data_IF_049456442666
#
_entry.id   IF_049456442666
#
_cell.length_a   1.000
_cell.length_b   1.000
_cell.length_c   1.000
_cell.angle_alpha   90.00
_cell.angle_beta   90.00
_cell.angle_gamma   90.00
#
_symmetry.space_group_name_H-M   'P 1'
#
loop_
_entity.id
_entity.type
_entity.pdbx_description
1 polymer ?
#
# COMPACT_ATOMS: atom_id res chain seq x y z
N UNK A 1 -32.76 0.49 10.00
CA UNK A 1 -32.46 2.31 9.96
C UNK A 1 -30.95 1.90 9.37
N UNK A 2 -29.70 1.43 8.92
CA UNK A 2 -29.28 1.12 8.51
C UNK A 2 -28.89 0.01 7.14
N UNK A 3 -30.14 -0.37 7.17
CA UNK A 3 -30.24 -1.24 5.85
C UNK A 3 -29.85 -0.62 4.64
N UNK A 4 -29.23 -1.32 4.16
CA UNK A 4 -29.19 -0.95 2.40
C UNK A 4 -30.15 -1.14 1.50
N UNK A 5 -30.25 0.03 0.81
CA UNK A 5 -31.55 0.17 0.14
C UNK A 5 -31.24 -0.07 -1.21
N UNK A 6 -29.84 0.68 -1.66
CA UNK A 6 -29.54 0.82 -3.28
C UNK A 6 -28.00 0.54 -3.29
N UNK A 7 -27.53 -0.34 -4.33
CA UNK A 7 -25.77 -0.28 -4.18
C UNK A 7 -26.13 0.16 -6.19
N UNK A 8 -24.83 1.18 -6.31
CA UNK A 8 -25.08 1.35 -8.01
C UNK A 8 -23.50 1.07 -8.39
N UNK A 9 -22.53 0.11 -9.25
CA UNK A 9 -21.15 0.97 -9.77
C UNK A 9 -21.61 0.40 -10.51
N UNK A 10 -20.18 1.47 -10.87
CA UNK A 10 -19.67 2.14 -12.54
C UNK A 10 -18.03 1.40 -12.46
N UNK A 11 -17.79 1.54 -14.23
CA UNK A 11 -16.62 2.13 -14.33
C UNK A 11 -16.11 3.55 -14.43
N UNK A 12 -14.48 3.54 -13.50
CA UNK A 12 -14.03 4.66 -13.49
C UNK A 12 -12.59 4.75 -14.02
N UNK A 13 -12.00 6.06 -14.16
CA UNK A 13 -10.44 5.31 -14.65
C UNK A 13 -9.77 5.45 -13.47
N UNK A 14 -8.58 4.84 -12.94
CA UNK A 14 -7.75 4.83 -12.52
C UNK A 14 -6.33 5.70 -13.06
N UNK A 15 -5.20 6.35 -12.19
CA UNK A 15 -4.48 6.87 -12.34
C UNK A 15 -3.44 6.48 -13.77
N UNK A 16 -3.30 5.25 -13.60
CA UNK A 16 -3.56 4.79 -15.43
C UNK A 16 -3.75 5.11 -16.51
N UNK A 17 -5.13 5.33 -16.33
CA UNK A 17 -5.96 5.68 -17.16
C UNK A 17 -6.88 4.32 -17.78
N UNK A 18 -6.63 3.32 -16.59
CA UNK A 18 -7.51 2.44 -16.84
C UNK A 18 -8.48 2.23 -16.46
N UNK A 19 -9.43 1.48 -16.65
CA UNK A 19 -10.54 1.26 -15.74
C UNK A 19 -10.72 0.71 -14.75
N UNK A 20 -11.34 1.04 -13.48
CA UNK A 20 -11.51 0.55 -12.46
C UNK A 20 -13.24 0.67 -11.64
N UNK A 21 -13.28 -0.27 -11.23
CA UNK A 21 -14.59 -0.36 -9.71
C UNK A 21 -14.59 0.77 -9.18
N UNK A 22 -16.02 1.70 -8.96
CA UNK A 22 -16.51 2.64 -8.04
C UNK A 22 -17.86 2.10 -7.37
N UNK A 23 -18.20 2.14 -6.81
CA UNK A 23 -19.46 1.79 -6.20
C UNK A 23 -20.14 2.57 -5.09
N UNK A 24 -21.48 3.02 -5.46
CA UNK A 24 -22.34 3.81 -4.29
C UNK A 24 -23.21 2.60 -3.52
N UNK A 25 -22.95 2.92 -2.29
CA UNK A 25 -24.26 2.49 -1.52
C UNK A 25 -24.87 3.30 -0.71
N UNK A 26 -26.18 3.30 -0.87
CA UNK A 26 -27.29 4.06 0.20
C UNK A 26 -28.31 2.96 1.16
N UNK A 27 -28.28 3.77 2.44
CA UNK A 27 -29.21 3.03 3.44
C UNK A 27 -30.30 3.57 3.43
N UNK A 28 -31.28 3.01 4.33
CA UNK A 28 -32.57 3.44 4.41
C UNK A 28 -32.75 4.89 5.08
N UNK A 29 -32.03 5.41 5.75
CA UNK A 29 -31.72 6.90 6.25
C UNK A 29 -31.27 7.89 5.59
N UNK A 30 -31.11 7.70 4.19
CA UNK A 30 -30.01 8.16 2.94
C UNK A 30 -29.46 8.52 2.89
N UNK A 31 -28.66 7.98 4.40
CA UNK A 31 -26.94 8.22 4.59
C UNK A 31 -26.05 7.46 3.57
N UNK A 32 -24.72 7.79 2.63
CA UNK A 32 -24.31 7.75 1.26
C UNK A 32 -23.14 7.10 1.91
N UNK A 33 -22.49 6.01 0.86
CA UNK A 33 -20.97 5.74 0.82
C UNK A 33 -20.43 5.81 -0.81
N UNK A 34 -19.28 6.03 -0.88
CA UNK A 34 -18.43 5.57 -2.32
C UNK A 34 -17.66 5.36 -1.57
N UNK A 35 -17.02 4.30 -2.88
CA UNK A 35 -15.52 3.77 -2.65
C UNK A 35 -15.26 3.13 -4.65
N UNK A 36 -13.80 3.80 -4.29
CA UNK A 36 -13.16 3.47 -5.74
C UNK A 36 -12.19 2.46 -5.12
N UNK A 37 -11.77 1.18 -6.04
CA UNK A 37 -10.99 0.01 -6.04
C UNK A 37 -9.41 0.56 -6.61
N UNK A 38 -8.68 0.53 -5.86
CA UNK A 38 -7.20 0.55 -6.59
C UNK A 38 -6.62 -0.89 -6.86
N UNK A 39 -6.09 -0.60 -8.31
CA UNK A 39 -5.30 -1.69 -8.75
C UNK A 39 -3.92 -1.70 -8.90
N UNK A 40 -3.44 -2.98 -9.32
CA UNK A 40 -1.71 -3.54 -9.17
C UNK A 40 -1.42 -3.33 -10.26
N UNK A 41 -0.21 -2.93 -10.63
CA UNK A 41 0.87 -3.41 -11.71
C UNK A 41 1.55 -4.36 -12.29
N UNK A 42 2.76 -4.43 -10.68
CA UNK A 42 2.76 -5.96 -10.03
C UNK A 42 1.36 -6.48 -9.17
N UNK A 43 1.79 -8.35 -9.52
CA UNK A 43 0.85 -8.64 -8.45
C UNK A 43 1.11 -9.85 -8.14
N UNK A 44 1.45 -9.99 -7.08
CA UNK A 44 1.59 -11.73 -6.46
C UNK A 44 0.79 -12.38 -7.11
N UNK A 45 1.10 -13.60 -7.08
CA UNK A 45 0.43 -14.87 -7.30
C UNK A 45 -0.71 -15.11 -7.11
N UNK A 46 -0.72 -15.11 -5.10
CA UNK A 46 -1.64 -15.48 -4.08
C UNK A 46 -2.34 -14.36 -3.96
N UNK A 47 -2.42 -13.59 -4.61
CA UNK A 47 -3.72 -12.29 -4.77
C UNK A 47 -4.89 -12.52 -4.79
N UNK A 48 -5.93 -12.60 -4.30
CA UNK A 48 -7.48 -12.34 -4.89
C UNK A 48 -7.61 -11.68 -6.14
N UNK A 49 -8.69 -12.24 -7.20
CA UNK A 49 -8.40 -12.25 -8.60
C UNK A 49 -9.22 -10.94 -8.47
N UNK A 50 -8.31 -9.82 -9.13
CA UNK A 50 -8.63 -8.59 -9.99
C UNK A 50 -9.53 -9.10 -11.20
N UNK A 51 -11.24 -9.14 -11.19
CA UNK A 51 -11.72 -9.35 -12.86
C UNK A 51 -11.71 -8.72 -13.50
N UNK A 52 -10.61 -8.74 -14.48
CA UNK A 52 -10.69 -8.13 -16.05
C UNK A 52 -11.45 -8.51 -16.87
N UNK A 53 -12.55 -7.96 -18.14
CA UNK A 53 -13.53 -8.61 -19.03
C UNK A 53 -11.94 -8.85 -20.02
N UNK A 54 -11.19 -8.76 -20.22
CA UNK A 54 -9.90 -9.79 -21.44
C UNK A 54 -10.63 -9.07 -22.90
N UNK A 55 -11.67 -8.97 -22.85
CA UNK A 55 -12.22 -7.94 -24.34
C UNK A 55 -11.29 -7.01 -24.79
N UNK A 56 -10.15 -7.31 -26.39
CA UNK A 56 -9.31 -6.61 -26.65
C UNK A 56 -9.93 -5.25 -26.99
N UNK A 57 -11.05 -5.23 -27.67
CA UNK A 57 -12.11 -4.63 -28.74
C UNK A 57 -12.64 -3.12 -27.57
N UNK A 58 -12.06 -3.51 -26.46
CA UNK A 58 -12.50 -2.81 -25.46
C UNK A 58 -11.57 -2.50 -24.27
N UNK A 59 -11.18 -1.28 -24.04
CA UNK A 59 -10.13 -0.88 -22.84
C UNK A 59 -8.84 -1.70 -22.99
N UNK A 60 -8.65 -2.31 -24.23
CA UNK A 60 -7.49 -3.06 -24.81
C UNK A 60 -7.37 -4.57 -23.65
N UNK A 61 -8.25 -4.73 -23.33
CA UNK A 61 -8.72 -6.04 -22.74
C UNK A 61 -8.89 -5.78 -21.06
N UNK A 62 -8.54 -4.32 -20.36
CA UNK A 62 -8.47 -3.92 -19.29
C UNK A 62 -9.68 -3.52 -18.41
N UNK A 63 -11.03 -3.93 -19.58
CA UNK A 63 -12.35 -3.24 -18.84
C UNK A 63 -12.59 -4.05 -17.53
N UNK A 64 -13.87 -3.71 -16.73
CA UNK A 64 -14.05 -4.22 -15.24
C UNK A 64 -15.50 -4.17 -15.51
N UNK A 65 -16.50 -4.40 -16.66
CA UNK A 65 -17.51 -4.40 -17.01
C UNK A 65 -18.77 -5.42 -16.00
N UNK A 66 -17.65 -6.70 -16.56
CA UNK A 66 -18.51 -7.73 -15.69
C UNK A 66 -18.38 -7.85 -14.41
N UNK A 67 -17.04 -6.66 -13.68
CA UNK A 67 -17.20 -6.81 -12.04
C UNK A 67 -18.12 -5.88 -11.99
N UNK A 68 -19.00 -4.42 -12.34
CA UNK A 68 -19.93 -4.11 -12.35
C UNK A 68 -20.99 -4.40 -12.50
N UNK A 69 -21.10 -5.26 -13.38
CA UNK A 69 -22.27 -5.88 -13.83
C UNK A 69 -22.32 -7.29 -12.27
N UNK A 70 -21.36 -8.10 -11.88
CA UNK A 70 -21.63 -8.60 -11.11
C UNK A 70 -22.17 -7.72 -9.34
N UNK A 71 -21.65 -6.65 -9.22
CA UNK A 71 -22.34 -5.24 -8.03
C UNK A 71 -23.69 -5.22 -8.46
N UNK A 72 -23.95 -4.81 -9.65
CA UNK A 72 -25.13 -4.40 -10.22
C UNK A 72 -26.38 -5.17 -9.81
N UNK A 73 -25.88 -6.74 -10.01
CA UNK A 73 -27.09 -7.72 -9.82
C UNK A 73 -26.63 -8.83 -8.85
N UNK A 74 -25.82 -9.78 -8.99
CA UNK A 74 -26.22 -10.72 -7.99
C UNK A 74 -25.49 -10.07 -7.08
N UNK A 75 -24.48 -9.51 -6.46
CA UNK A 75 -24.06 -8.90 -5.10
C UNK A 75 -25.03 -7.75 -4.61
N UNK A 76 -25.84 -7.05 -5.33
CA UNK A 76 -26.73 -6.24 -5.19
C UNK A 76 -28.06 -7.26 -4.33
N UNK A 77 -28.65 -7.99 -5.15
CA UNK A 77 -29.67 -8.97 -4.65
C UNK A 77 -29.52 -9.84 -3.50
N UNK A 78 -27.93 -10.26 -3.17
CA UNK A 78 -27.61 -10.92 -2.06
C UNK A 78 -27.69 -9.74 -0.53
N UNK A 79 -26.80 -8.46 -0.98
CA UNK A 79 -26.93 -7.72 0.53
C UNK A 79 -28.06 -6.61 0.05
N UNK A 80 -28.91 -6.79 -0.69
CA UNK A 80 -29.85 -5.46 -0.35
C UNK A 80 -30.57 -5.88 0.68
N UNK A 81 -31.16 -4.98 1.74
CA UNK A 81 -31.68 -5.21 3.28
C UNK A 81 -30.93 -6.07 4.08
N UNK A 82 -29.56 -6.27 4.21
CA UNK A 82 -28.73 -6.31 4.87
C UNK A 82 -28.22 -4.69 5.75
N UNK A 83 -27.78 -5.20 7.25
CA UNK A 83 -27.33 -3.86 7.65
C UNK A 83 -25.80 -3.59 7.53
N UNK A 84 -25.53 -2.46 6.80
CA UNK A 84 -24.55 -1.74 7.08
C UNK A 84 -23.77 -1.80 8.22
N UNK A 85 -24.23 -1.96 9.16
CA UNK A 85 -23.09 -1.96 10.63
C UNK A 85 -22.59 -3.40 10.46
N UNK A 86 -23.54 -4.70 10.09
CA UNK A 86 -22.74 -5.90 10.18
C UNK A 86 -21.70 -6.01 9.16
N UNK A 87 -20.65 -5.25 9.48
CA UNK A 87 -19.84 -5.72 8.07
C UNK A 87 -19.33 -6.78 7.99
N UNK A 88 -18.99 -7.76 9.71
CA UNK A 88 -18.47 -9.26 8.83
C UNK A 88 -19.32 -9.74 8.10
N UNK A 89 -21.32 -9.57 8.58
CA UNK A 89 -21.63 -10.50 7.67
C UNK A 89 -22.18 -9.99 6.50
N UNK A 90 -22.13 -8.97 6.17
CA UNK A 90 -21.83 -8.28 5.20
C UNK A 90 -20.66 -8.75 3.91
N UNK A 91 -19.89 -9.01 4.47
CA UNK A 91 -18.70 -9.37 4.02
C UNK A 91 -18.67 -10.84 3.62
N UNK A 92 -18.88 -11.44 4.71
CA UNK A 92 -19.01 -13.03 4.61
C UNK A 92 -20.45 -13.36 3.72
N UNK A 93 -21.17 -12.42 3.36
CA UNK A 93 -22.35 -12.89 2.23
C UNK A 93 -21.83 -12.84 1.00
N UNK A 94 -20.52 -11.90 0.57
CA UNK A 94 -20.22 -11.81 -0.62
C UNK A 94 -19.16 -12.65 -0.80
N UNK A 95 -18.54 -13.03 -0.13
CA UNK A 95 -17.61 -14.18 0.16
C UNK A 95 -18.00 -15.16 -0.79
N UNK A 96 -19.81 -15.59 0.36
CA UNK A 96 -19.91 -17.23 0.36
C UNK A 96 -20.67 -17.14 -1.16
N UNK A 97 -21.27 -15.90 -1.12
CA UNK A 97 -21.99 -15.80 -2.59
C UNK A 97 -20.32 -16.06 -3.87
N UNK A 98 -19.53 -15.65 -3.73
CA UNK A 98 -18.60 -15.45 -4.94
C UNK A 98 -18.17 -17.52 -4.77
N UNK A 99 -18.14 -18.22 -3.59
CA UNK A 99 -18.23 -18.78 -3.56
C UNK A 99 -16.60 -20.18 -3.99
N UNK A 100 -15.48 -18.88 -4.55
CA UNK A 100 -14.17 -19.37 -4.70
C UNK A 100 -13.25 -19.04 -3.46
N UNK A 101 -12.16 -19.39 -3.50
CA UNK A 101 -10.86 -19.58 -2.84
C UNK A 101 -10.00 -18.27 -2.72
N UNK A 102 -10.42 -17.41 -4.04
CA UNK A 102 -9.75 -16.25 -4.36
C UNK A 102 -10.60 -15.39 -5.39
N UNK A 103 -11.62 -15.42 -4.57
CA UNK A 103 -12.97 -14.69 -5.10
C UNK A 103 -12.87 -14.48 -6.85
N UNK A 104 -12.03 -15.43 -7.32
CA UNK A 104 -12.36 -15.30 -8.97
C UNK A 104 -13.44 -15.09 -9.53
N UNK A 105 -14.75 -15.24 -9.29
CA UNK A 105 -15.89 -15.64 -9.69
C UNK A 105 -16.53 -14.42 -9.91
N UNK A 106 -16.77 -13.50 -8.93
CA UNK A 106 -17.43 -12.24 -8.95
C UNK A 106 -16.22 -11.18 -9.10
N UNK A 107 -15.17 -11.78 -8.87
CA UNK A 107 -13.86 -10.56 -8.70
C UNK A 107 -13.75 -9.91 -7.09
N UNK A 108 -12.53 -9.77 -6.82
CA UNK A 108 -12.38 -8.72 -5.62
C UNK A 108 -12.40 -7.44 -5.89
N UNK A 109 -12.53 -7.27 -6.35
CA UNK A 109 -12.38 -5.85 -6.97
C UNK A 109 -13.92 -5.59 -6.68
N UNK A 110 -14.76 -6.37 -7.45
CA UNK A 110 -16.36 -5.66 -7.22
C UNK A 110 -17.00 -6.14 -5.59
N UNK A 111 -16.01 -7.10 -5.28
CA UNK A 111 -16.58 -7.45 -3.39
C UNK A 111 -15.98 -6.47 -2.54
N UNK A 112 -14.96 -5.90 -2.86
CA UNK A 112 -13.90 -4.74 -1.96
C UNK A 112 -14.83 -3.47 -2.42
N UNK A 113 -15.49 -3.09 -3.49
CA UNK A 113 -16.00 -1.89 -4.02
C UNK A 113 -17.13 -1.66 -3.09
N UNK A 114 -17.97 -2.80 -2.73
CA UNK A 114 -19.29 -2.89 -2.15
C UNK A 114 -18.82 -2.99 -0.43
N UNK A 115 -17.98 -3.53 -0.09
CA UNK A 115 -17.83 -3.68 1.06
C UNK A 115 -17.11 -2.56 2.31
N UNK A 116 -16.21 -1.38 1.03
CA UNK A 116 -15.92 -0.38 1.46
C UNK A 116 -16.65 0.54 1.77
N UNK A 117 -17.53 0.85 0.41
CA UNK A 117 -18.76 1.96 0.36
C UNK A 117 -19.86 1.65 1.40
N UNK A 118 -20.20 0.04 1.68
CA UNK A 118 -21.01 -0.24 3.11
C UNK A 118 -20.68 0.55 4.05
N UNK A 119 -19.05 0.64 4.09
CA UNK A 119 -18.43 0.96 5.54
C UNK A 119 -18.33 2.21 5.68
N UNK A 120 -18.73 3.06 4.60
CA UNK A 120 -18.89 4.61 4.73
C UNK A 120 -19.91 5.06 4.80
N UNK A 121 -20.74 4.46 4.21
CA UNK A 121 -22.51 4.52 4.04
C UNK A 121 -22.61 4.29 5.77
N UNK A 122 -22.23 3.43 6.69
CA UNK A 122 -22.68 3.42 8.04
C UNK A 122 -21.68 4.27 8.73
N UNK A 123 -20.37 4.60 8.53
CA UNK A 123 -19.85 6.08 9.44
C UNK A 123 -20.94 7.06 8.99
N UNK A 124 -21.47 7.35 8.07
CA UNK A 124 -22.09 8.89 7.13
C UNK A 124 -23.61 8.60 8.20
N UNK A 125 -24.23 7.51 8.69
CA UNK A 125 -25.39 7.26 8.89
C UNK A 125 -25.04 7.52 10.82
N UNK A 126 -23.96 6.98 11.28
CA UNK A 126 -23.48 7.66 12.78
C UNK A 126 -23.16 8.71 12.57
N UNK A 127 -22.78 9.82 11.78
CA UNK A 127 -22.10 11.13 11.55
C UNK A 127 -20.59 10.98 11.85
N UNK A 128 -19.78 10.10 11.80
CA UNK A 128 -18.65 9.30 12.03
C UNK A 128 -17.93 9.90 11.01
N UNK A 129 -16.43 10.38 10.78
CA UNK A 129 -15.61 10.23 10.04
C UNK A 129 -15.23 8.49 9.84
N UNK A 130 -14.92 7.83 8.83
CA UNK A 130 -14.23 6.10 8.89
C UNK A 130 -13.62 6.27 9.75
N UNK A 131 -12.18 6.63 9.66
CA UNK A 131 -11.49 6.28 10.77
C UNK A 131 -11.53 6.06 12.43
N UNK A 132 -12.63 7.10 12.86
CA UNK A 132 -13.60 6.90 13.52
C UNK A 132 -14.35 5.47 13.99
N UNK A 133 -15.57 5.56 12.97
CA UNK A 133 -16.09 4.35 12.98
C UNK A 133 -15.73 3.27 12.80
N UNK A 134 -14.62 2.81 12.02
CA UNK A 134 -13.67 1.62 12.55
C UNK A 134 -12.84 1.62 12.94
N UNK A 135 -11.84 2.60 14.00
CA UNK A 135 -11.13 2.12 15.29
C UNK A 135 -11.94 2.14 16.26
N UNK A 136 -12.89 3.03 16.19
CA UNK A 136 -13.67 3.49 17.47
C UNK A 136 -12.71 4.52 18.53
N UNK A 137 -12.92 4.34 19.45
CA UNK A 137 -12.64 5.51 20.34
C UNK A 137 -10.55 5.65 20.14
N UNK A 138 -9.97 5.05 20.26
CA UNK A 138 -8.25 4.55 20.60
C UNK A 138 -8.01 5.04 19.20
N UNK A 139 -8.99 5.15 17.68
CA UNK A 139 -8.14 5.67 16.55
C UNK A 139 -7.38 7.36 16.49
N UNK A 140 -6.25 7.38 16.73
CA UNK A 140 -5.83 8.64 17.05
C UNK A 140 -4.07 8.60 16.39
N UNK A 141 -3.83 7.67 16.38
CA UNK A 141 -2.23 7.66 15.49
C UNK A 141 -2.14 7.92 14.01
N UNK A 142 -1.46 9.29 13.80
CA UNK A 142 -1.17 9.37 12.25
C UNK A 142 0.23 8.66 12.26
N UNK A 143 -0.19 8.13 10.82
CA UNK A 143 1.22 7.21 10.52
C UNK A 143 2.30 8.25 9.58
N UNK A 144 3.09 7.28 10.24
CA UNK A 144 4.94 8.08 9.44
C UNK A 144 4.73 7.27 8.07
N UNK A 145 4.59 8.41 7.08
CA UNK A 145 4.52 8.47 5.70
C UNK A 145 5.91 7.69 5.00
N UNK A 146 5.88 6.61 4.04
CA UNK A 146 7.22 6.14 3.78
C UNK A 146 6.89 6.83 1.86
N UNK A 147 7.70 7.98 1.56
CA UNK A 147 7.70 8.53 0.40
C UNK A 147 8.37 7.88 -0.52
N UNK A 148 7.57 6.96 -1.56
CA UNK A 148 8.78 6.90 -2.99
C UNK A 148 8.69 8.18 -3.58
N UNK A 149 10.46 7.97 -3.55
CA UNK A 149 11.05 9.44 -4.03
C UNK A 149 11.37 9.47 -5.46
N UNK A 150 12.46 8.05 -5.44
CA UNK A 150 12.56 7.79 -6.83
C UNK A 150 12.11 6.08 -7.36
N UNK A 151 11.66 6.09 -8.32
CA UNK A 151 11.23 4.63 -9.27
C UNK A 151 12.29 3.85 -9.90
N UNK A 152 12.23 2.57 -9.87
CA UNK A 152 12.95 1.65 -10.66
C UNK A 152 11.76 0.39 -10.84
N UNK A 153 12.34 -0.83 -11.53
CA UNK A 153 12.37 -1.94 -11.84
C UNK A 153 10.68 -1.46 -12.64
N UNK A 154 9.14 -2.35 -12.72
CA UNK A 154 8.06 -2.23 -12.99
C UNK A 154 7.92 -1.02 -12.73
N UNK A 155 7.99 -0.02 -11.97
CA UNK A 155 7.82 1.36 -11.68
C UNK A 155 8.41 2.50 -12.76
N UNK A 156 9.37 2.04 -13.17
CA UNK A 156 10.29 3.25 -14.09
C UNK A 156 10.96 2.33 -15.42
N UNK A 157 11.14 2.82 -16.20
CA UNK A 157 11.05 2.10 -17.40
C UNK A 157 13.01 3.00 -18.00
N UNK A 158 14.07 2.44 -16.37
CA UNK A 158 15.25 2.59 -16.63
C UNK A 158 15.86 1.77 -16.07
N UNK A 159 17.19 1.82 -15.82
CA UNK A 159 18.32 0.41 -15.43
C UNK A 159 18.55 -0.28 -14.02
N UNK A 160 17.43 0.41 -13.18
CA UNK A 160 17.20 0.71 -11.65
C UNK A 160 16.53 -1.04 -11.59
N UNK A 161 17.09 -2.28 -10.57
CA UNK A 161 16.27 -3.44 -10.35
C UNK A 161 15.40 -3.21 -9.46
N UNK A 162 15.41 -2.43 -8.49
CA UNK A 162 14.60 -2.24 -7.62
C UNK A 162 13.46 -1.08 -7.64
N UNK A 163 12.78 -1.63 -7.28
CA UNK A 163 11.01 -0.81 -7.31
C UNK A 163 11.37 0.79 -6.76
N UNK A 164 10.97 0.23 -5.62
CA UNK A 164 10.77 1.60 -4.58
C UNK A 164 12.07 2.24 -3.66
N UNK A 165 12.28 3.42 -3.94
CA UNK A 165 13.59 4.19 -3.02
C UNK A 165 12.33 5.09 -2.12
N UNK A 166 12.62 5.03 -0.92
CA UNK A 166 11.81 5.71 -0.32
C UNK A 166 12.15 6.85 0.91
N UNK A 167 11.68 7.86 1.40
CA UNK A 167 12.20 8.66 2.58
C UNK A 167 11.09 8.50 3.67
N UNK A 168 11.72 8.75 4.68
CA UNK A 168 11.06 8.29 5.71
C UNK A 168 11.40 9.33 6.75
N UNK A 169 10.02 10.86 6.92
CA UNK A 169 10.21 11.78 8.17
C UNK A 169 10.06 11.01 9.70
N UNK A 170 10.64 10.41 10.14
CA UNK A 170 10.59 9.83 11.28
C UNK A 170 10.75 11.08 12.80
N UNK A 171 11.46 12.28 12.65
CA UNK A 171 12.19 13.23 12.96
C UNK A 171 10.87 14.65 13.22
N UNK A 172 9.67 14.04 11.99
CA UNK A 172 9.04 14.84 12.11
C UNK A 172 7.97 15.10 13.98
N UNK A 173 7.58 16.65 13.90
CA UNK A 173 6.42 16.35 15.35
C UNK A 173 5.16 16.14 14.81
N UNK A 174 4.69 16.32 13.59
CA UNK A 174 2.97 15.91 13.30
C UNK A 174 3.37 15.48 11.58
N UNK A 175 1.95 15.15 11.22
CA UNK A 175 1.95 14.42 10.01
C UNK A 175 1.84 16.12 9.01
N UNK A 176 1.60 17.15 9.18
CA UNK A 176 1.63 18.43 8.26
C UNK A 176 3.24 18.80 8.51
N UNK A 177 4.32 18.59 9.44
CA UNK A 177 5.83 18.55 9.19
C UNK A 177 6.37 17.54 8.66
N UNK A 178 5.88 16.14 8.79
CA UNK A 178 6.17 15.32 7.75
C UNK A 178 6.39 15.42 6.53
N UNK A 179 4.77 15.62 5.84
CA UNK A 179 4.39 16.34 4.17
C UNK A 179 5.45 17.55 3.89
N UNK A 180 5.70 18.32 4.68
CA UNK A 180 6.54 19.24 4.65
C UNK A 180 7.97 18.99 4.49
N UNK A 181 8.71 17.97 5.51
CA UNK A 181 9.81 17.70 5.04
C UNK A 181 9.89 17.07 3.46
N UNK A 182 8.97 15.97 3.07
CA UNK A 182 8.74 14.99 2.28
C UNK A 182 8.82 15.97 1.21
N UNK A 183 7.92 17.34 0.57
CA UNK A 183 8.01 18.09 -0.56
C UNK A 183 9.87 18.90 -0.18
N UNK A 184 10.06 19.53 0.77
CA UNK A 184 11.42 19.92 0.22
C UNK A 184 12.23 19.05 -0.26
N UNK A 185 12.23 17.60 0.56
CA UNK A 185 13.32 16.60 -0.07
C UNK A 185 12.99 16.74 -1.09
N UNK A 186 11.82 16.20 -1.97
CA UNK A 186 11.43 16.11 -2.99
C UNK A 186 11.98 17.01 -4.00
N UNK A 187 11.54 18.41 -4.07
CA UNK A 187 11.71 19.70 -4.49
C UNK A 187 13.34 19.64 -4.57
N UNK A 188 13.96 19.51 -3.92
CA UNK A 188 15.42 19.37 -3.43
C UNK A 188 16.31 18.33 -4.58
N UNK A 189 15.76 16.87 -4.60
CA UNK A 189 16.02 16.42 -5.58
C UNK A 189 15.66 16.93 -6.83
N UNK A 190 14.43 17.38 -7.12
CA UNK A 190 14.23 17.37 -8.61
C UNK A 190 15.51 18.18 -8.85
N UNK A 191 15.86 19.40 -7.88
CA UNK A 191 16.94 20.30 -8.59
C UNK A 191 18.14 20.01 -9.30
N UNK A 192 18.57 18.65 -7.94
CA UNK A 192 19.56 17.75 -8.45
C UNK A 192 19.91 17.01 -9.08
N UNK A 193 18.76 16.36 -9.57
CA UNK A 193 18.59 15.36 -10.99
C UNK A 193 18.60 16.40 -11.88
N UNK A 194 18.02 17.70 -11.94
CA UNK A 194 17.98 18.80 -13.37
C UNK A 194 19.46 19.00 -13.70
N UNK A 195 20.21 19.50 -12.35
CA UNK A 195 21.76 20.25 -12.49
C UNK A 195 22.82 18.70 -13.14
N UNK A 196 22.34 17.62 -12.93
CA UNK A 196 23.20 16.96 -13.45
C UNK A 196 22.76 15.81 -14.75
N UNK A 197 21.66 16.90 -15.45
CA UNK A 197 20.72 16.28 -16.84
C UNK A 197 20.15 15.28 -17.06
N UNK A 198 19.96 14.44 -15.92
CA UNK A 198 19.08 13.57 -15.71
C UNK A 198 17.63 13.85 -15.57
N UNK A 199 16.41 12.89 -16.09
CA UNK A 199 15.23 13.55 -15.91
C UNK A 199 14.43 13.62 -14.97
N UNK A 200 13.51 14.37 -15.02
CA UNK A 200 12.73 14.69 -14.11
C UNK A 200 11.04 14.44 -13.88
N UNK A 201 10.91 13.69 -15.23
CA UNK A 201 9.75 13.08 -15.19
C UNK A 201 9.79 12.14 -14.07
N UNK A 202 8.24 12.05 -13.70
CA UNK A 202 7.50 11.33 -12.46
C UNK A 202 7.29 9.96 -13.22
N UNK A 203 6.95 8.69 -12.05
CA UNK A 203 6.27 7.40 -12.32
C UNK A 203 5.27 7.25 -12.00
N UNK A 204 4.41 6.16 -11.85
CA UNK A 204 3.30 5.63 -11.52
C UNK A 204 2.52 6.47 -10.53
N UNK A 205 3.94 6.46 -9.33
CA UNK A 205 3.77 6.50 -7.92
C UNK A 205 4.21 7.78 -7.73
N UNK A 206 4.14 8.40 -8.29
CA UNK A 206 4.88 10.22 -8.16
C UNK A 206 5.84 10.55 -7.78
N UNK A 207 7.47 9.59 -7.50
CA UNK A 207 8.52 9.37 -7.69
C UNK A 207 9.24 9.97 -8.90
N UNK A 208 10.04 10.06 -9.24
CA UNK A 208 11.26 10.45 -10.25
C UNK A 208 11.96 9.12 -10.30
N UNK A 209 11.54 8.58 -12.36
CA UNK A 209 11.95 7.57 -13.07
C UNK A 209 13.50 8.32 -13.71
N UNK A 210 15.07 8.65 -12.83
CA UNK A 210 16.08 9.10 -13.76
C UNK A 210 16.65 7.55 -14.39
N UNK A 211 17.74 8.29 -15.60
CA UNK A 211 18.22 7.01 -15.85
C UNK A 211 19.63 7.03 -15.09
N UNK A 212 19.30 6.50 -14.37
CA UNK A 212 21.04 6.12 -13.02
C UNK A 212 20.99 4.49 -12.92
N UNK A 213 22.51 3.89 -12.81
CA UNK A 213 22.64 2.66 -13.28
C UNK A 213 22.83 2.34 -11.86
N UNK A 214 22.77 2.58 -10.84
CA UNK A 214 22.69 1.37 -9.67
C UNK A 214 22.00 2.10 -8.46
N UNK A 215 21.92 0.91 -7.79
CA UNK A 215 21.18 1.30 -6.00
C UNK A 215 21.88 2.35 -5.40
N UNK A 216 22.96 2.17 -5.59
CA UNK A 216 24.05 2.88 -4.81
C UNK A 216 23.86 4.67 -5.15
N UNK A 217 23.70 4.54 -6.29
CA UNK A 217 23.46 5.90 -6.95
C UNK A 217 22.44 6.85 -6.60
N UNK A 218 21.61 5.80 -6.73
CA UNK A 218 19.63 6.26 -6.05
C UNK A 218 20.33 6.46 -4.84
N UNK A 219 20.56 5.97 -4.41
CA UNK A 219 20.71 6.19 -2.27
C UNK A 219 21.29 7.27 -2.24
N UNK A 220 22.66 7.48 -2.80
CA UNK A 220 23.41 8.79 -2.46
C UNK A 220 23.03 9.86 -3.18
N UNK A 221 22.03 10.11 -4.34
CA UNK A 221 21.33 11.45 -4.71
C UNK A 221 20.54 11.62 -3.84
N UNK A 222 19.50 10.68 -2.69
CA UNK A 222 18.63 10.72 -1.68
C UNK A 222 19.31 11.74 -0.21
N UNK A 223 20.30 11.20 -0.11
CA UNK A 223 21.07 10.90 0.84
C UNK A 223 21.53 13.19 0.95
N UNK A 224 22.16 12.52 0.01
CA UNK A 224 22.96 14.33 -0.35
C UNK A 224 21.81 15.14 -0.74
N UNK A 225 20.33 14.85 -1.24
CA UNK A 225 19.12 16.01 -1.28
C UNK A 225 18.26 16.26 0.47
N UNK A 226 18.30 15.11 1.28
CA UNK A 226 18.12 15.06 2.34
C UNK A 226 19.04 16.55 2.97
N UNK A 227 20.26 16.35 3.37
CA UNK A 227 21.29 16.98 3.67
C UNK A 227 21.14 18.64 3.00
N UNK A 228 20.88 18.76 2.03
CA UNK A 228 20.96 19.96 1.09
C UNK A 228 19.42 20.81 1.20
N UNK A 229 18.82 19.51 1.84
CA UNK A 229 17.09 20.28 2.42
C UNK A 229 17.22 20.69 3.84
N UNK A 230 18.06 20.38 4.37
CA UNK A 230 18.26 20.70 5.86
C UNK A 230 18.36 19.88 7.04
N UNK A 231 17.89 18.58 6.21
CA UNK A 231 17.60 17.57 7.16
C UNK A 231 18.65 16.69 7.48
N UNK A 232 18.62 15.93 8.66
CA UNK A 232 19.67 14.68 8.77
C UNK A 232 19.26 13.30 8.23
N UNK A 233 19.73 12.84 7.46
CA UNK A 233 19.69 10.94 7.12
C UNK A 233 20.08 10.61 8.74
N UNK A 234 19.10 9.57 8.82
CA UNK A 234 19.50 8.98 10.22
C UNK A 234 19.15 9.27 11.20
N UNK A 235 18.37 10.69 11.62
CA UNK A 235 18.06 11.42 12.40
C UNK A 235 16.82 11.90 12.23
N UNK A 236 16.36 12.75 11.48
CA UNK A 236 15.00 13.30 11.14
C UNK A 236 14.69 12.50 9.76
N UNK A 237 15.21 12.15 8.62
CA UNK A 237 14.77 11.07 7.68
C UNK A 237 15.75 9.35 7.52
N UNK A 238 14.77 8.74 7.71
CA UNK A 238 14.81 7.29 7.52
C UNK A 238 14.98 7.26 6.23
N UNK A 239 15.59 6.15 5.40
CA UNK A 239 15.33 5.55 4.29
C UNK A 239 14.54 3.90 4.04
N UNK A 240 13.72 3.85 3.16
CA UNK A 240 13.22 2.10 2.91
C UNK A 240 13.39 1.74 1.52
N UNK A 241 13.09 0.28 1.67
CA UNK A 241 13.92 -0.15 -0.09
C UNK A 241 12.51 -1.16 -0.01
N UNK A 242 11.60 -0.70 -1.41
CA UNK A 242 11.12 -1.71 -1.77
C UNK A 242 11.79 -2.50 -2.69
N UNK A 243 12.22 -3.91 -2.88
CA UNK A 243 13.11 -4.55 -3.86
C UNK A 243 12.01 -5.14 -5.39
N UNK A 244 11.13 -5.70 -4.50
CA UNK A 244 10.01 -6.01 -5.49
C UNK A 244 10.77 -7.78 -5.90
N UNK A 245 11.38 -8.14 -5.29
CA UNK A 245 12.97 -8.81 -5.78
C UNK A 245 12.35 -10.46 -6.66
N UNK A 246 11.12 -10.46 -6.56
CA UNK A 246 10.07 -11.61 -7.04
C UNK A 246 10.37 -11.32 -8.92
N UNK A 247 9.94 -10.39 -9.40
CA UNK A 247 10.62 -9.76 -10.52
C UNK A 247 11.80 -9.88 -11.24
N UNK A 248 12.82 -10.12 -10.39
CA UNK A 248 14.34 -10.37 -11.07
C UNK A 248 14.96 -11.69 -10.06
N UNK A 249 13.90 -12.35 -9.85
CA UNK A 249 14.20 -14.04 -9.32
C UNK A 249 13.75 -15.31 -10.67
N UNK A 250 15.05 -15.88 -10.77
CA UNK A 250 14.87 -16.60 -12.37
C UNK A 250 15.48 -17.95 -11.82
N UNK A 251 15.39 -19.21 -11.82
CA UNK A 251 16.22 -20.01 -11.90
C UNK A 251 17.10 -20.17 -10.49
N UNK A 252 16.38 -19.67 -9.14
CA UNK A 252 16.47 -20.15 -7.90
C UNK A 252 17.86 -19.14 -8.07
N UNK A 253 17.82 -17.96 -8.83
CA UNK A 253 18.86 -16.31 -8.30
C UNK A 253 18.29 -15.75 -8.83
N UNK A 254 18.61 -14.39 -8.02
CA UNK A 254 18.46 -13.08 -7.96
C UNK A 254 19.20 -12.48 -9.49
N UNK A 255 18.38 -11.92 -10.60
CA UNK A 255 19.44 -12.05 -11.57
C UNK A 255 19.13 -10.06 -11.78
N UNK A 256 20.02 -9.32 -11.09
CA UNK A 256 19.83 -7.82 -11.02
C UNK A 256 21.02 -7.08 -12.37
N UNK A 257 19.97 -7.03 -13.48
CA UNK A 257 20.17 -7.08 -14.79
C UNK A 257 20.79 -5.41 -14.93
N UNK A 258 20.38 -4.83 -13.92
CA UNK A 258 21.06 -3.34 -13.47
C UNK A 258 21.97 -3.00 -12.78
N UNK A 259 22.10 -3.92 -12.01
CA UNK A 259 23.65 -3.93 -11.23
C UNK A 259 24.56 -4.90 -11.63
N UNK A 260 24.40 -5.79 -12.78
CA UNK A 260 25.21 -6.58 -13.19
C UNK A 260 25.65 -7.99 -12.71
N UNK A 261 25.05 -8.15 -11.45
CA UNK A 261 24.74 -8.80 -10.68
C UNK A 261 24.04 -10.51 -10.82
N UNK A 262 24.35 -11.40 -10.38
CA UNK A 262 23.48 -12.81 -10.22
C UNK A 262 23.99 -13.20 -8.31
N UNK A 263 22.98 -13.08 -8.01
CA UNK A 263 23.06 -13.64 -6.71
C UNK A 263 22.54 -15.14 -5.96
N UNK A 264 22.79 -15.86 -5.21
CA UNK A 264 22.21 -16.38 -4.74
C UNK A 264 20.97 -15.81 -3.59
N UNK A 265 20.38 -16.77 -2.66
CA UNK A 265 19.26 -15.97 -1.72
C UNK A 265 20.39 -15.34 -0.68
N UNK A 266 21.59 -16.11 -0.51
CA UNK A 266 22.34 -16.21 0.65
C UNK A 266 23.35 -14.65 -0.20
N UNK A 267 23.59 -14.99 -0.80
CA UNK A 267 24.53 -13.77 -1.23
C UNK A 267 23.60 -12.46 -1.48
N UNK A 268 22.21 -12.71 -1.91
CA UNK A 268 21.03 -11.67 -1.84
C UNK A 268 20.75 -10.68 -0.27
N UNK A 269 20.73 -11.91 0.65
CA UNK A 269 21.00 -11.11 2.11
C UNK A 269 21.98 -10.48 2.31
N UNK A 270 23.49 -11.28 2.19
CA UNK A 270 24.58 -10.29 2.35
C UNK A 270 24.46 -8.96 1.51
N UNK A 271 24.10 -8.69 -0.11
CA UNK A 271 23.80 -7.47 -0.59
C UNK A 271 23.12 -6.58 0.40
N UNK A 272 22.01 -7.14 0.92
CA UNK A 272 21.06 -6.08 1.70
C UNK A 272 21.64 -5.65 2.94
N UNK A 273 22.01 -6.57 3.16
CA UNK A 273 22.61 -6.57 4.92
C UNK A 273 23.93 -5.18 4.54
N UNK A 274 24.84 -5.13 3.21
CA UNK A 274 25.41 -4.00 3.37
C UNK A 274 25.54 -2.85 2.68
N UNK A 275 23.78 -2.96 2.30
CA UNK A 275 23.36 -1.60 2.15
C UNK A 275 22.48 -1.32 3.60
N UNK A 276 22.19 -1.62 4.23
CA UNK A 276 21.74 -1.53 5.58
C UNK A 276 22.90 -1.03 6.27
N UNK A 277 23.67 -1.21 6.57
CA UNK A 277 25.30 -1.10 7.09
C UNK A 277 25.77 0.32 6.43
N UNK A 278 25.48 0.94 5.36
CA UNK A 278 26.25 2.09 4.60
C UNK A 278 24.97 2.81 4.68
N UNK A 279 23.80 2.84 4.58
CA UNK A 279 22.77 4.14 4.54
C UNK A 279 22.00 3.94 5.72
N UNK A 280 21.01 4.48 6.24
CA UNK A 280 19.80 4.52 7.29
C UNK A 280 18.75 4.19 6.69
N UNK A 281 18.85 2.99 6.31
CA UNK A 281 17.62 2.11 5.76
C UNK A 281 16.94 1.45 6.98
N UNK A 282 15.96 2.02 7.26
CA UNK A 282 15.08 0.90 8.72
C UNK A 282 14.29 0.19 8.24
N UNK A 283 13.74 0.02 6.79
CA UNK A 283 12.78 -1.02 6.31
C UNK A 283 13.01 -1.34 4.85
N UNK A 284 12.89 -2.64 4.70
CA UNK A 284 13.15 -3.46 3.31
C UNK A 284 11.70 -4.10 2.93
N UNK A 285 11.13 -4.00 2.06
CA UNK A 285 9.86 -4.72 1.00
C UNK A 285 10.57 -5.67 0.32
N UNK A 286 9.71 -6.31 0.38
CA UNK A 286 10.24 -7.91 -0.96
C UNK A 286 11.67 -8.27 -1.11
N UNK A 287 12.60 -7.94 -0.04
CA UNK A 287 13.37 -8.28 -0.13
C UNK A 287 13.93 -9.81 -0.75
N UNK A 288 13.17 -10.57 -0.79
CA UNK A 288 13.61 -11.77 -1.31
C UNK A 288 11.90 -12.16 -2.09
N UNK A 289 11.99 -13.20 -2.99
CA UNK A 289 10.89 -13.90 -3.38
C UNK A 289 9.93 -14.32 -3.02
N UNK A 290 8.69 -14.32 -3.50
CA UNK A 290 7.57 -14.52 -2.94
C UNK A 290 7.38 -15.92 -2.19
N UNK A 291 7.86 -16.96 -2.99
CA UNK A 291 7.95 -18.50 -2.54
C UNK A 291 9.44 -18.88 -2.26
N UNK A 292 10.54 -17.69 -2.13
CA UNK A 292 11.89 -18.03 -1.70
C UNK A 292 11.65 -17.77 0.29
N UNK A 293 10.72 -19.04 0.71
CA UNK A 293 11.28 -19.21 2.40
C UNK A 293 12.86 -19.07 2.99
N UNK A 294 12.99 -20.09 2.20
CA UNK A 294 15.07 -20.42 3.16
C UNK A 294 15.50 -18.76 2.62
N UNK A 295 15.33 -18.20 1.48
CA UNK A 295 16.06 -17.03 1.49
C UNK A 295 15.24 -15.60 2.28
N UNK A 296 14.11 -15.74 2.92
CA UNK A 296 13.29 -15.38 3.60
C UNK A 296 14.03 -15.37 5.34
N UNK A 297 14.18 -16.78 5.54
CA UNK A 297 14.44 -17.35 6.96
C UNK A 297 16.06 -16.30 6.70
N UNK A 298 16.86 -16.79 5.92
CA UNK A 298 18.48 -16.15 6.41
C UNK A 298 18.22 -14.82 6.42
N UNK A 299 17.68 -14.04 5.77
CA UNK A 299 17.16 -12.55 5.27
C UNK A 299 17.04 -12.49 7.04
N UNK A 300 15.53 -12.47 7.19
CA UNK A 300 15.10 -12.22 8.92
C UNK A 300 16.25 -12.27 10.27
N UNK A 301 17.02 -13.57 9.86
CA UNK A 301 18.18 -14.13 10.94
C UNK A 301 19.14 -12.89 10.93
N UNK A 302 19.35 -12.81 9.46
CA UNK A 302 20.70 -11.53 9.50
C UNK A 302 20.09 -10.31 9.81
N UNK A 303 18.98 -9.85 9.58
CA UNK A 303 18.75 -8.30 9.56
C UNK A 303 17.36 -8.05 10.15
N UNK A 304 16.29 -8.90 11.09
CA UNK A 304 15.01 -8.51 11.52
C UNK A 304 15.35 -8.03 13.31
N UNK A 305 16.27 -8.21 13.34
CA UNK A 305 16.47 -7.49 14.68
C UNK A 305 16.37 -5.73 14.86
N UNK A 306 17.68 -5.21 13.30
CA UNK A 306 17.22 -3.83 13.61
C UNK A 306 16.83 -3.38 12.22
N UNK A 307 16.58 -4.32 11.47
CA UNK A 307 15.60 -3.60 10.07
C UNK A 307 14.24 -4.18 10.29
N UNK A 308 12.70 -3.07 9.55
CA UNK A 308 11.76 -3.79 9.29
C UNK A 308 11.95 -4.71 8.05
N UNK A 309 11.49 -5.77 8.00
CA UNK A 309 11.29 -6.63 6.97
C UNK A 309 9.80 -7.12 6.61
N UNK A 310 9.73 -6.36 5.42
CA UNK A 310 7.84 -5.91 4.79
C UNK A 310 7.32 -7.31 4.13
N UNK A 311 6.72 -8.29 4.24
CA UNK A 311 6.04 -8.56 3.32
C UNK A 311 4.75 -8.30 2.34
N UNK A 312 5.56 -8.27 1.39
CA UNK A 312 4.25 -7.82 0.83
C UNK A 312 3.73 -8.77 -0.70
N UNK A 313 4.40 -9.50 -1.63
CA UNK A 313 3.78 -10.29 -2.69
C UNK A 313 4.31 -11.93 -1.35
N UNK A 314 5.12 -11.71 -0.47
CA UNK A 314 4.78 -12.58 0.54
C UNK A 314 3.59 -13.56 1.12
N UNK A 315 3.09 -11.90 1.76
CA UNK A 315 1.81 -11.77 2.57
C UNK A 315 0.49 -11.96 1.70
N UNK A 316 0.68 -11.34 0.69
CA UNK A 316 -0.65 -10.81 0.32
C UNK A 316 -1.75 -10.41 0.81
N UNK A 317 -1.95 -9.22 2.08
CA UNK A 317 -2.77 -8.78 3.07
C UNK A 317 -3.47 -10.63 3.64
N UNK A 318 -3.23 -11.19 3.13
CA UNK A 318 -3.70 -12.52 3.23
C UNK A 318 -3.59 -13.35 4.75
N UNK A 319 -4.55 -13.64 5.40
CA UNK A 319 -4.17 -13.85 7.44
C UNK A 319 -3.53 -15.52 7.48
N UNK A 320 -3.90 -16.16 6.08
CA UNK A 320 -3.12 -17.62 6.21
C UNK A 320 -1.56 -17.72 5.78
N UNK A 321 -1.52 -16.84 4.96
CA UNK A 321 0.17 -16.61 4.38
C UNK A 321 0.57 -15.79 5.58
N UNK A 322 0.36 -15.08 6.22
CA UNK A 322 0.44 -14.19 7.37
C UNK A 322 1.37 -14.91 8.41
N UNK A 323 0.13 -16.08 8.82
CA UNK A 323 -0.09 -16.88 10.16
C UNK A 323 1.72 -17.60 9.91
N UNK A 324 1.67 -18.02 8.49
CA UNK A 324 2.88 -19.23 8.47
C UNK A 324 4.06 -18.45 8.24
N UNK A 325 4.15 -17.29 7.75
CA UNK A 325 4.85 -16.00 8.39
C UNK A 325 5.27 -16.33 9.77
N UNK A 326 4.52 -15.86 10.40
CA UNK A 326 4.67 -15.72 12.14
C UNK A 326 4.71 -17.19 12.92
N UNK A 327 4.80 -18.13 12.36
CA UNK A 327 5.21 -19.81 12.85
C UNK A 327 6.41 -19.94 12.55
N UNK A 328 6.40 -19.97 11.19
CA UNK A 328 7.78 -19.53 10.59
C UNK A 328 9.53 -18.89 11.18
N UNK A 329 8.65 -17.74 11.60
CA UNK A 329 9.84 -16.66 11.87
C UNK A 329 10.66 -15.88 10.58
N UNK A 330 9.61 -15.85 9.29
CA UNK A 330 9.69 -15.16 8.62
C UNK A 330 9.46 -13.70 8.19
N UNK A 331 10.16 -12.95 7.37
CA UNK A 331 9.66 -11.48 8.01
C UNK A 331 9.39 -10.54 9.14
N UNK A 332 8.98 -9.76 9.30
CA UNK A 332 8.77 -9.32 10.95
C UNK A 332 7.63 -8.05 10.70
N UNK A 333 7.05 -7.72 9.20
CA UNK A 333 6.35 -6.56 9.16
C UNK A 333 5.23 -7.19 7.97
N UNK A 334 3.84 -6.32 7.97
CA UNK A 334 2.78 -7.02 6.87
C UNK A 334 3.08 -5.65 6.05
N UNK A 335 2.75 -5.49 4.31
CA UNK A 335 2.69 -4.84 3.92
C UNK A 335 0.58 -5.00 3.98
N UNK A 336 -0.34 -4.04 3.80
CA UNK A 336 -1.86 -3.61 3.84
C UNK A 336 -1.90 -3.30 2.78
N UNK A 337 -2.35 -4.28 1.49
CA UNK A 337 -3.32 -3.78 0.37
C UNK A 337 -4.43 -4.34 0.59
N UNK A 338 -5.96 -3.80 0.28
CA UNK A 338 -7.46 -3.74 0.84
C UNK A 338 -7.36 -4.82 -0.28
N UNK A 339 -7.14 -4.60 -1.49
CA UNK A 339 -7.78 -5.03 -2.74
C UNK A 339 -6.96 -6.58 -2.93
N UNK A 340 -5.51 -6.71 -1.86
CA UNK A 340 -5.27 -8.38 -2.14
C UNK A 340 -5.61 -9.17 -1.29
N UNK A 341 -6.99 -9.29 -0.90
CA UNK A 341 -7.92 -10.06 0.26
C UNK A 341 -9.23 -9.35 -0.30
N UNK A 342 -9.11 -8.36 -0.76
CA UNK A 342 -11.06 -7.97 -1.39
C UNK A 342 -11.79 -7.62 -0.48
N UNK A 343 -12.00 -7.54 1.20
CA UNK A 343 -12.57 -7.05 2.20
C UNK A 343 -11.94 -6.62 3.29
N UNK A 344 -12.87 -5.69 3.62
CA UNK A 344 -12.82 -4.65 4.92
C UNK A 344 -12.34 -5.55 6.09
N UNK A 345 -13.03 -6.25 6.60
CA UNK A 345 -13.25 -7.20 7.70
C UNK A 345 -12.32 -8.28 7.64
N UNK A 346 -11.22 -9.21 6.48
CA UNK A 346 -9.85 -9.75 5.88
C UNK A 346 -8.63 -8.37 6.25
N UNK A 347 -9.27 -7.77 5.78
CA UNK A 347 -8.07 -6.47 6.03
C UNK A 347 -7.47 -6.04 7.53
N UNK A 348 -8.43 -5.94 8.13
CA UNK A 348 -8.50 -6.08 9.50
C UNK A 348 -8.35 -7.49 10.31
N UNK A 349 -8.64 -8.26 10.05
CA UNK A 349 -8.39 -9.22 10.50
C UNK A 349 -6.48 -9.67 10.38
N UNK A 350 -6.45 -9.41 9.14
CA UNK A 350 -5.11 -9.56 8.66
C UNK A 350 -3.59 -8.48 9.92
N UNK A 351 -4.17 -7.33 9.57
CA UNK A 351 -3.65 -5.96 10.71
C UNK A 351 -3.47 -6.40 11.98
N UNK A 352 -4.93 -7.41 12.61
CA UNK A 352 -4.82 -7.07 14.14
C UNK A 352 -3.98 -8.61 14.58
N UNK A 353 -3.80 -9.65 13.13
CA UNK A 353 -3.10 -10.81 13.41
C UNK A 353 -2.04 -9.97 13.81
N UNK A 354 -1.04 -9.73 12.46
CA UNK A 354 0.04 -8.87 12.86
C UNK A 354 0.43 -8.18 13.75
N UNK A 355 -0.35 -7.05 14.40
CA UNK A 355 -0.19 -6.70 15.73
C UNK A 355 0.06 -7.47 16.63
N UNK A 356 -1.30 -7.92 16.83
CA UNK A 356 -0.85 -9.10 17.87
C UNK A 356 0.42 -10.19 18.18
N UNK A 357 0.93 -10.37 17.00
CA UNK A 357 2.08 -11.40 16.87
C UNK A 357 3.46 -10.27 16.68
N UNK A 358 3.45 -9.43 17.12
CA UNK A 358 4.65 -8.50 16.90
C UNK A 358 4.94 -8.13 16.03
N UNK A 359 4.38 -8.45 14.97
CA UNK A 359 4.60 -7.34 13.12
C UNK A 359 3.81 -6.14 13.13
N UNK A 360 4.71 -5.65 12.37
CA UNK A 360 4.75 -4.11 11.98
C UNK A 360 3.38 -4.09 10.91
N UNK A 361 2.66 -3.65 10.64
CA UNK A 361 1.93 -3.14 9.69
C UNK A 361 1.82 -1.99 8.82
N UNK A 362 1.92 -2.03 7.67
CA UNK A 362 2.20 -0.65 6.82
C UNK A 362 1.00 -0.67 6.05
N UNK A 363 -0.01 0.57 5.64
CA UNK A 363 -1.21 0.32 5.61
C UNK A 363 -0.59 1.24 4.05
N UNK A 364 -0.35 0.30 2.66
CA UNK A 364 -0.39 0.64 1.09
C UNK A 364 -1.63 1.08 -0.12
N UNK A 365 -1.12 1.85 -0.41
CA UNK A 365 -1.57 2.32 -1.99
C UNK A 365 -1.59 0.51 -2.93
N UNK A 366 -1.83 1.26 -3.98
CA UNK A 366 -1.51 0.70 -5.30
C UNK A 366 -0.52 1.28 -6.06
N UNK A 367 -0.11 0.83 -7.08
CA UNK A 367 0.09 1.27 -8.81
C UNK A 367 -0.83 2.13 -9.37
N UNK A 368 -2.08 1.50 -9.40
CA UNK A 368 -3.05 1.96 -10.19
C UNK A 368 -4.00 2.58 -8.75
N UNK A 369 -4.27 3.98 -8.72
CA UNK A 369 -4.92 4.83 -7.64
C UNK A 369 -5.99 5.49 -8.41
N UNK A 370 -6.91 6.05 -7.43
CA UNK A 370 -7.50 6.89 -7.33
C UNK A 370 -7.81 7.92 -6.45
N UNK A 371 -8.86 9.14 -6.36
CA UNK A 371 -9.36 10.36 -5.42
C UNK A 371 -9.30 9.46 -4.15
N UNK A 372 -9.69 8.07 -4.07
CA UNK A 372 -9.86 7.48 -3.12
C UNK A 372 -9.15 7.47 -2.30
N UNK A 373 -9.34 7.94 -0.75
CA UNK A 373 -8.48 8.29 0.33
C UNK A 373 -8.65 6.95 1.36
N UNK A 374 -9.45 6.29 1.21
CA UNK A 374 -10.22 5.37 2.26
C UNK A 374 -8.48 4.74 3.06
N UNK A 375 -7.80 4.33 2.42
CA UNK A 375 -6.32 3.94 3.25
C UNK A 375 -5.83 4.98 4.65
N UNK A 376 -6.11 6.37 3.69
CA UNK A 376 -5.64 7.29 5.06
C UNK A 376 -6.38 7.23 6.39
N UNK A 377 -7.54 6.59 6.08
CA UNK A 377 -8.61 6.67 7.05
C UNK A 377 -8.24 5.12 8.14
N UNK A 378 -8.03 4.07 7.30
CA UNK A 378 -7.78 3.12 7.58
C UNK A 378 -6.11 2.96 8.64
N UNK A 379 -5.66 3.46 7.69
CA UNK A 379 -4.23 3.85 8.80
C UNK A 379 -4.37 4.56 10.05
N UNK A 380 -5.00 5.27 10.48
CA UNK A 380 -5.39 6.28 11.45
C UNK A 380 -6.43 4.88 12.22
N UNK A 381 -7.64 4.67 11.92
CA UNK A 381 -8.34 3.31 12.60
C UNK A 381 -7.59 2.33 13.54
N UNK A 382 -6.73 1.89 12.71
CA UNK A 382 -5.65 0.45 13.14
C UNK A 382 -4.67 1.07 14.11
N UNK A 383 -4.18 2.15 14.23
CA UNK A 383 -3.04 2.28 14.52
C UNK A 383 -2.07 2.01 14.03
N UNK A 384 -1.84 1.12 12.81
CA UNK A 384 -1.08 0.72 12.19
C UNK A 384 0.60 1.67 12.62
N UNK A 385 0.33 3.07 12.60
CA UNK A 385 1.71 3.59 13.07
C UNK A 385 2.58 3.81 11.10
N UNK A 386 2.25 3.50 10.33
CA UNK A 386 3.11 3.92 8.56
C UNK A 386 1.97 3.72 7.92
N UNK A 387 2.50 4.38 6.84
CA UNK A 387 1.29 4.51 5.20
C UNK A 387 2.33 4.54 4.00
N UNK A 388 2.44 3.79 3.43
CA UNK A 388 3.40 3.73 1.69
C UNK A 388 1.90 4.03 0.64
N UNK A 389 2.53 5.64 0.56
CA UNK A 389 1.34 5.69 -0.48
C UNK A 389 1.82 6.88 -1.66
N UNK A 390 3.12 6.88 -2.01
CA UNK A 390 4.08 7.20 -3.00
C UNK A 390 4.20 8.66 -2.58
N UNK A 391 4.78 9.13 -3.17
CA UNK A 391 5.66 10.45 -3.83
C UNK A 391 4.85 11.67 -3.24
N UNK A 392 5.23 12.68 -3.63
CA UNK A 392 4.70 14.45 -3.33
C UNK A 392 4.37 14.70 -4.49
N UNK A 393 4.29 13.78 -5.20
CA UNK A 393 3.41 14.41 -6.77
C UNK A 393 1.68 13.29 -7.42
N UNK A 394 1.46 13.77 -7.89
CA UNK A 394 0.03 13.36 -8.45
C UNK A 394 -0.85 13.32 -7.81
N UNK A 395 -2.54 13.56 -7.84
CA UNK A 395 -3.34 13.69 -6.65
C UNK A 395 -3.82 12.77 -6.28
N UNK A 396 -4.09 11.66 -7.13
CA UNK A 396 -3.95 9.84 -6.74
C UNK A 396 -3.48 9.98 -5.56
N UNK A 397 -1.93 10.32 -5.37
CA UNK A 397 -1.37 10.30 -4.04
C UNK A 397 -1.39 11.46 -3.09
N UNK A 398 -1.29 12.44 -3.10
CA UNK A 398 -1.87 13.40 -2.58
C UNK A 398 -3.08 13.69 -1.39
N UNK A 399 -3.99 12.88 -2.45
CA UNK A 399 -5.17 12.93 -1.81
C UNK A 399 -5.27 11.88 -0.53
N UNK A 400 -4.29 11.13 -0.15
CA UNK A 400 -4.15 10.32 1.06
C UNK A 400 -3.40 11.20 2.06
N UNK A 401 -2.57 12.03 1.45
CA UNK A 401 -1.87 12.95 2.76
C UNK A 401 -2.58 13.90 2.83
N UNK A 402 -3.44 14.59 1.97
CA UNK A 402 -4.19 15.86 2.08
C UNK A 402 -5.49 15.17 3.69
N UNK A 403 -5.83 13.86 3.08
CA UNK A 403 -6.76 13.41 4.00
C UNK A 403 -6.38 13.16 5.81
N UNK A 404 -4.77 12.59 5.50
CA UNK A 404 -3.99 12.69 6.98
C UNK A 404 -4.07 13.80 7.86
N UNK A 405 -4.03 14.94 6.82
CA UNK A 405 -3.69 16.50 7.65
C UNK A 405 -5.46 17.02 7.87
N UNK A 406 -6.26 16.54 7.46
CA UNK A 406 -7.74 16.75 7.78
C UNK A 406 -7.82 15.51 9.30
N UNK A 407 -7.32 14.54 9.32
CA UNK A 407 -8.12 13.72 9.72
C UNK A 407 -6.71 14.51 11.57
N UNK A 408 -5.49 14.99 11.62
CA UNK A 408 -4.56 15.25 12.32
C UNK A 408 -5.39 16.72 13.17
N UNK A 409 -5.68 17.75 12.16
CA UNK A 409 -6.25 18.84 12.48
C UNK A 409 -8.11 18.12 13.04
N UNK A 410 -8.97 17.36 12.95
CA UNK A 410 -9.92 17.15 13.67
C UNK A 410 -9.39 16.03 14.89
N UNK A 411 -8.52 15.57 14.99
CA UNK A 411 -8.28 14.88 16.55
C UNK A 411 -7.45 15.87 17.25
N UNK A 412 -6.97 16.96 16.67
CA UNK A 412 -6.35 18.47 17.50
C UNK A 412 -5.22 17.89 18.41
N UNK A 413 -5.54 17.59 19.69
CA UNK A 413 -4.31 17.51 20.73
C UNK A 413 -4.53 16.14 20.90
N UNK A 414 -5.39 15.42 20.62
CA UNK A 414 -5.86 13.66 20.30
C UNK A 414 -4.51 13.34 19.67
N UNK A 415 -4.41 14.45 18.75
CA UNK A 415 -3.43 13.47 17.46
C UNK A 415 -2.34 12.92 17.88
N UNK A 416 -1.46 11.97 17.45
CA UNK A 416 -0.19 11.57 17.75
C UNK A 416 0.71 11.02 16.72
N UNK A 417 1.49 11.87 16.31
CA UNK A 417 2.60 11.35 15.35
C UNK A 417 3.60 9.78 15.77
N UNK A 418 3.11 9.15 15.17
CA UNK A 418 3.96 7.96 14.81
C UNK A 418 5.54 8.02 15.46
N UNK A 419 6.44 8.86 14.35
CA UNK A 419 7.33 9.29 14.11
C UNK A 419 8.41 8.58 14.75
N UNK A 420 9.11 9.00 15.66
CA UNK A 420 10.77 7.36 16.02
C UNK A 420 10.01 6.04 16.16
N UNK A 421 8.66 6.06 17.12
CA UNK A 421 8.41 4.93 17.73
C UNK A 421 8.18 3.80 16.51
N UNK A 422 8.13 3.92 15.36
CA UNK A 422 8.38 3.01 14.15
C UNK A 422 9.64 2.09 13.97
N UNK A 423 10.52 2.93 14.51
CA UNK A 423 12.28 1.98 14.24
C UNK A 423 12.19 1.18 15.55
N UNK A 424 12.91 -0.05 14.89
CA UNK A 424 13.20 -1.29 15.83
C UNK A 424 14.65 -0.40 16.78
#
# INVERSE_FOLDING_TARGET
>A
VTAIIDIHARQILDSRGNPTVEVDVMLEDGSFGRAAVPSGASTGAHEAVEKRDGDKSRWLGKGVQAAVDAVNREIAEEVLGLDAEDQADLDRAMIELDGTPNKGRLGANAILGVSLAAAKAAADARGLPLYRYVGGVNAHVLPVPMMNIINGGEHADNPIDFQEFMIVPVGAENIVEAVRCGSEIFHTLKKKLHEKGLATGVGDEGGFAPNIASTTEALDFIMSSIEAAGYKPGENVMLALDCAATEYYRDGVYKMVGEGKTLSSAENAEFLAGLAAQYPIFSIEDGMAEDDWDGWKALTEKLGAKVQLVGDDLFVTNPTRLKRGIDGGYANSLLVKVNQIGTLTETLEAVSLAQRSSYTAVMSHRSGETEDATIADLAVATNCGQIKTGSLARSDRLAKYNQLIRIEEELGDAAVYAGKSVLK
#
